data_IF_580639611508
#
_entry.id   IF_580639611508
#
_cell.length_a   1.000
_cell.length_b   1.000
_cell.length_c   1.000
_cell.angle_alpha   90.00
_cell.angle_beta   90.00
_cell.angle_gamma   90.00
#
_symmetry.space_group_name_H-M   'P 1'
#
loop_
_entity.id
_entity.type
_entity.pdbx_description
1 polymer ?
#
# COMPACT_ATOMS: atom_id res chain seq x y z
N UNK A 1 39.11 -46.10 25.12
CA UNK A 1 38.02 -45.12 24.28
C UNK A 1 36.95 -44.96 24.86
N UNK A 2 36.91 -43.75 25.22
CA UNK A 2 36.14 -42.86 26.16
C UNK A 2 34.92 -42.00 25.06
N UNK A 3 34.67 -42.87 24.05
CA UNK A 3 33.89 -41.82 22.97
C UNK A 3 32.73 -41.78 23.44
N UNK A 4 32.08 -42.58 24.44
CA UNK A 4 30.68 -42.22 24.85
C UNK A 4 30.24 -40.34 25.15
N UNK A 5 30.84 -39.96 26.04
CA UNK A 5 30.75 -38.47 26.55
C UNK A 5 30.83 -37.55 25.40
N UNK A 6 31.16 -37.55 24.31
CA UNK A 6 31.82 -36.90 23.23
C UNK A 6 30.64 -36.89 21.75
N UNK A 7 29.45 -38.12 22.23
CA UNK A 7 28.23 -38.13 21.46
C UNK A 7 27.38 -37.58 22.25
N UNK A 8 27.15 -37.28 23.33
CA UNK A 8 25.88 -36.86 24.22
C UNK A 8 26.67 -35.28 23.99
N UNK A 9 27.85 -34.72 23.79
CA UNK A 9 27.92 -33.24 24.04
C UNK A 9 27.79 -32.85 22.52
N UNK A 10 28.02 -33.59 21.63
CA UNK A 10 27.44 -33.24 20.44
C UNK A 10 26.21 -32.98 19.91
N UNK A 11 25.26 -34.38 20.48
CA UNK A 11 24.05 -34.11 20.41
C UNK A 11 23.15 -32.62 21.11
N UNK A 12 23.83 -32.18 22.29
CA UNK A 12 23.63 -31.21 23.15
C UNK A 12 23.64 -29.64 22.46
N UNK A 13 24.80 -29.78 22.25
CA UNK A 13 25.24 -28.32 20.76
C UNK A 13 24.30 -28.25 19.72
N UNK A 14 24.08 -29.46 19.24
CA UNK A 14 22.96 -29.48 17.51
C UNK A 14 21.85 -29.22 18.43
N UNK A 15 21.12 -29.11 19.24
CA UNK A 15 20.07 -29.00 19.86
C UNK A 15 20.30 -27.46 20.85
N UNK A 16 21.27 -27.03 21.17
CA UNK A 16 21.58 -25.65 21.10
C UNK A 16 21.49 -24.91 20.01
N UNK A 17 21.92 -25.26 19.06
CA UNK A 17 22.35 -24.24 17.66
C UNK A 17 21.04 -24.38 16.82
N UNK A 18 20.32 -25.61 16.79
CA UNK A 18 18.28 -25.22 16.55
C UNK A 18 17.70 -24.53 17.03
N UNK A 19 17.21 -24.65 18.81
CA UNK A 19 16.78 -23.69 19.18
C UNK A 19 17.48 -22.35 18.81
N UNK A 20 18.49 -21.81 19.07
CA UNK A 20 18.99 -20.91 18.80
C UNK A 20 18.75 -20.08 17.40
N UNK A 21 18.85 -20.99 16.02
CA UNK A 21 18.11 -21.02 14.98
C UNK A 21 16.67 -20.58 14.98
N UNK A 22 15.98 -21.68 15.29
CA UNK A 22 14.40 -20.98 15.52
C UNK A 22 14.24 -19.54 16.26
N UNK A 23 14.61 -19.45 17.42
CA UNK A 23 14.40 -18.40 18.11
C UNK A 23 15.31 -17.03 17.55
N UNK A 24 16.00 -17.20 16.52
CA UNK A 24 16.75 -15.88 15.78
C UNK A 24 15.40 -15.87 14.64
N UNK A 25 15.13 -16.83 13.60
CA UNK A 25 14.26 -16.98 12.63
C UNK A 25 12.88 -16.09 13.36
N UNK A 26 12.58 -16.43 14.35
CA UNK A 26 11.24 -15.74 15.33
C UNK A 26 11.38 -14.46 15.38
N UNK A 27 12.08 -14.18 15.58
CA UNK A 27 12.57 -12.54 15.70
C UNK A 27 12.87 -11.77 14.28
N UNK A 28 13.05 -12.50 13.52
CA UNK A 28 12.81 -11.59 12.10
C UNK A 28 11.33 -11.78 11.52
N UNK A 29 10.73 -12.75 11.45
CA UNK A 29 9.01 -13.36 11.61
C UNK A 29 8.19 -12.27 12.47
N UNK A 30 9.09 -11.14 13.47
CA UNK A 30 7.85 -10.06 13.58
C UNK A 30 7.55 -9.56 12.86
N UNK A 31 6.50 -9.77 11.66
CA UNK A 31 5.96 -9.47 10.82
C UNK A 31 5.45 -7.84 11.40
N UNK A 32 5.82 -7.24 10.87
CA UNK A 32 5.33 -5.59 11.19
C UNK A 32 4.04 -5.77 10.49
N UNK A 33 2.54 -5.85 10.85
CA UNK A 33 1.69 -5.91 10.88
C UNK A 33 1.35 -4.37 10.27
N UNK A 34 2.03 -4.19 9.25
CA UNK A 34 1.96 -2.71 8.47
C UNK A 34 0.55 -2.50 7.85
N UNK A 35 -0.45 -1.60 8.95
CA UNK A 35 -1.36 -1.30 8.59
C UNK A 35 -1.61 -0.17 7.31
N UNK A 36 -2.84 -0.99 6.90
CA UNK A 36 -2.84 -0.90 5.37
C UNK A 36 -3.75 0.61 5.18
N UNK A 37 -3.97 1.46 4.28
CA UNK A 37 -4.82 2.05 4.03
C UNK A 37 -6.40 1.94 4.55
N UNK A 38 -6.67 0.45 4.06
CA UNK A 38 -7.75 -0.18 4.48
C UNK A 38 -8.00 -0.05 6.11
N UNK A 39 -6.90 -0.14 6.83
CA UNK A 39 -7.06 -0.36 7.91
C UNK A 39 -7.29 1.32 8.81
N UNK A 40 -7.07 2.00 7.99
CA UNK A 40 -6.93 3.24 8.74
C UNK A 40 -7.95 4.23 7.80
N UNK A 41 -8.61 3.83 6.95
CA UNK A 41 -9.45 4.70 5.72
C UNK A 41 -11.07 4.97 6.40
N UNK A 42 -11.88 5.60 6.55
CA UNK A 42 -13.48 5.76 7.40
C UNK A 42 -13.74 5.68 5.63
N UNK A 43 -13.81 6.07 4.86
CA UNK A 43 -14.22 5.65 3.42
C UNK A 43 -14.23 4.87 2.78
N UNK A 44 -15.08 3.73 2.52
CA UNK A 44 -15.26 2.90 1.46
C UNK A 44 -16.01 3.02 0.26
N UNK A 45 -15.11 2.87 -0.39
CA UNK A 45 -15.50 3.38 -1.91
C UNK A 45 -15.22 2.35 -3.11
N UNK A 46 -16.37 1.70 -3.81
CA UNK A 46 -15.82 0.89 -4.83
C UNK A 46 -15.65 1.27 -6.23
N UNK A 47 -15.00 2.93 -6.20
CA UNK A 47 -14.54 3.20 -6.86
C UNK A 47 -12.70 3.27 -6.71
N UNK A 48 -12.65 2.93 -5.59
CA UNK A 48 -11.46 2.75 -5.23
C UNK A 48 -11.11 1.38 -5.02
N UNK A 49 -10.22 0.91 -6.29
CA UNK A 49 -9.76 -0.80 -6.21
C UNK A 49 -9.12 -0.52 -5.03
N UNK A 50 -8.64 -2.38 -4.52
CA UNK A 50 -7.73 -3.05 -3.98
C UNK A 50 -6.62 -2.62 -4.16
N UNK A 51 -5.56 -2.17 -4.86
CA UNK A 51 -4.55 -2.12 -5.12
C UNK A 51 -4.59 -0.66 -3.97
N UNK A 52 -5.17 0.12 -4.35
CA UNK A 52 -4.73 1.30 -3.07
C UNK A 52 -5.42 0.93 -2.02
N UNK A 53 -5.80 0.49 -1.44
CA UNK A 53 -6.30 -0.15 -0.01
C UNK A 53 -5.07 -0.72 0.90
N UNK A 54 -4.33 -1.61 -0.70
CA UNK A 54 -3.17 -2.21 0.09
C UNK A 54 -1.74 -1.44 0.67
N UNK A 55 -2.00 0.02 -0.03
CA UNK A 55 -0.56 0.71 -0.04
C UNK A 55 -0.64 0.89 1.91
N UNK A 56 0.50 1.16 2.48
CA UNK A 56 1.13 1.84 4.00
C UNK A 56 -0.19 2.80 4.52
N UNK A 57 -0.01 2.63 5.83
CA UNK A 57 -1.16 3.73 6.30
C UNK A 57 -0.20 5.00 6.59
N UNK A 58 0.76 5.20 6.30
CA UNK A 58 1.97 5.96 6.36
C UNK A 58 2.28 6.51 4.77
N UNK A 59 1.37 6.57 3.84
CA UNK A 59 1.41 7.14 2.87
C UNK A 59 0.64 8.61 2.93
N UNK A 60 1.26 9.95 2.09
CA UNK A 60 1.21 10.66 2.49
C UNK A 60 0.28 11.17 0.92
N UNK A 61 1.05 10.59 0.21
CA UNK A 61 0.52 10.75 -1.39
C UNK A 61 0.69 9.91 -2.17
N UNK A 62 -0.52 9.67 -3.01
CA UNK A 62 -0.95 8.80 -3.94
C UNK A 62 -0.44 9.11 -5.17
N UNK A 63 0.52 8.15 -5.85
CA UNK A 63 0.68 8.39 -7.37
C UNK A 63 -0.30 7.20 -8.21
N UNK A 64 -1.09 7.58 -8.73
CA UNK A 64 -2.29 6.60 -9.19
C UNK A 64 -2.76 7.11 -10.43
N UNK A 65 -3.66 6.01 -11.26
CA UNK A 65 -4.55 6.13 -11.97
C UNK A 65 -5.63 7.15 -11.70
N UNK A 66 -6.60 8.01 -12.09
CA UNK A 66 -8.00 8.22 -11.62
C UNK A 66 -8.44 8.41 -13.47
N UNK A 67 -9.66 7.95 -13.66
CA UNK A 67 -10.56 7.99 -14.26
C UNK A 67 -12.31 9.02 -13.95
N UNK A 68 -11.89 9.47 -15.41
CA UNK A 68 -13.56 10.46 -14.99
C UNK A 68 -14.55 10.40 -16.09
N UNK A 69 -15.80 10.67 -15.35
CA UNK A 69 -17.00 10.36 -16.46
C UNK A 69 -16.98 10.63 -18.06
N UNK A 70 -16.11 11.89 -17.97
CA UNK A 70 -15.96 12.74 -19.14
C UNK A 70 -14.64 13.55 -19.70
N UNK A 71 -14.09 13.51 -20.48
CA UNK A 71 -12.62 14.03 -21.02
C UNK A 71 -12.76 14.76 -22.09
N UNK A 72 -12.64 16.11 -22.16
CA UNK A 72 -11.78 17.37 -20.95
C UNK A 72 -12.42 17.49 -19.73
N UNK A 73 -11.70 17.85 -18.36
CA UNK A 73 -12.22 17.71 -17.61
C UNK A 73 -13.08 19.39 -17.65
N UNK A 74 -14.03 19.50 -16.59
CA UNK A 74 -14.74 21.01 -16.72
C UNK A 74 -13.82 21.94 -15.35
N UNK A 75 -13.49 23.11 -15.88
CA UNK A 75 -12.55 24.24 -15.36
C UNK A 75 -12.76 24.05 -13.78
N UNK A 76 -14.39 24.12 -13.50
CA UNK A 76 -14.67 24.08 -11.71
C UNK A 76 -14.10 22.88 -11.16
N UNK A 77 -14.39 21.95 -12.15
CA UNK A 77 -13.59 20.48 -11.36
C UNK A 77 -12.49 20.87 -11.10
N UNK A 78 -11.50 20.67 -12.39
CA UNK A 78 -9.99 20.90 -12.42
C UNK A 78 -9.43 22.13 -11.08
N UNK A 79 -10.06 22.92 -11.18
CA UNK A 79 -9.58 23.88 -9.65
C UNK A 79 -10.08 23.60 -8.35
N UNK A 80 -11.38 22.48 -8.30
CA UNK A 80 -11.77 22.28 -7.25
C UNK A 80 -10.27 21.23 -6.78
N UNK A 81 -9.95 19.91 -7.39
CA UNK A 81 -9.01 19.31 -7.24
C UNK A 81 -8.15 19.54 -7.48
N UNK A 82 -7.62 20.49 -7.90
CA UNK A 82 -5.92 21.49 -7.91
C UNK A 82 -6.52 22.30 -6.57
N UNK A 83 -7.44 22.94 -5.88
CA UNK A 83 -7.40 23.25 -4.53
C UNK A 83 -7.19 22.16 -3.42
N UNK A 84 -7.16 21.12 -3.74
CA UNK A 84 -6.55 20.19 -2.34
C UNK A 84 -5.89 19.76 -3.25
N UNK A 85 -4.78 20.59 -3.97
CA UNK A 85 -3.23 19.76 -3.92
C UNK A 85 -3.13 18.25 -4.83
N UNK A 86 -4.51 17.97 -5.65
CA UNK A 86 -4.39 17.08 -7.03
C UNK A 86 -3.84 17.49 -8.03
N UNK A 87 -2.46 16.83 -8.06
CA UNK A 87 -1.87 17.11 -9.34
C UNK A 87 -1.92 16.13 -10.98
N UNK A 88 -2.44 16.37 -11.44
CA UNK A 88 -2.78 15.50 -12.84
C UNK A 88 -1.70 15.68 -13.97
N UNK A 89 -1.74 15.10 -14.36
CA UNK A 89 -0.38 14.96 -15.56
C UNK A 89 -0.94 14.29 -16.72
N UNK A 90 -1.60 15.66 -17.54
CA UNK A 90 -2.47 15.98 -18.75
C UNK A 90 -2.20 15.50 -19.64
N UNK A 91 -0.62 15.18 -19.88
CA UNK A 91 0.04 14.47 -20.43
C UNK A 91 0.06 12.78 -20.51
N UNK A 92 -0.65 12.60 -19.69
CA UNK A 92 -0.22 10.77 -19.42
C UNK A 92 -1.89 10.39 -19.50
N UNK A 93 -2.63 11.10 -20.60
CA UNK A 93 -3.85 10.83 -20.55
C UNK A 93 -3.73 9.08 -21.63
N UNK A 94 -4.55 8.03 -20.90
CA UNK A 94 -4.57 6.99 -21.75
C UNK A 94 -5.66 6.27 -21.72
N UNK A 95 -6.73 6.13 -22.39
CA UNK A 95 -8.11 6.19 -23.06
C UNK A 95 -8.94 6.73 -22.16
N UNK A 96 -9.11 6.71 -20.87
CA UNK A 96 -10.52 7.30 -19.73
C UNK A 96 -9.41 7.39 -18.19
N UNK A 97 -7.92 7.41 -18.57
CA UNK A 97 -7.09 7.26 -17.25
C UNK A 97 -6.13 8.16 -17.31
N UNK A 98 -5.85 9.23 -16.07
CA UNK A 98 -4.60 10.27 -16.15
C UNK A 98 -4.23 10.00 -14.82
N UNK A 99 -2.65 9.77 -14.57
CA UNK A 99 -1.73 9.77 -13.93
C UNK A 99 -1.98 11.13 -12.83
N UNK A 100 -2.55 10.85 -11.53
CA UNK A 100 -2.51 11.95 -10.52
C UNK A 100 -1.68 11.54 -9.16
N UNK A 101 -1.32 12.56 -8.72
CA UNK A 101 -0.50 12.76 -7.50
C UNK A 101 -1.79 13.05 -6.52
N UNK A 102 -2.49 12.95 -5.47
CA UNK A 102 -3.23 12.62 -4.71
C UNK A 102 -3.05 12.44 -2.99
N UNK A 103 -3.33 13.72 -2.35
CA UNK A 103 -2.50 13.83 -1.09
C UNK A 103 -3.69 12.40 -0.33
N UNK A 104 -3.39 11.68 0.36
CA UNK A 104 -4.27 10.87 0.97
C UNK A 104 -5.30 11.36 1.72
N UNK A 105 -5.41 11.88 2.54
CA UNK A 105 -6.38 12.61 2.91
C UNK A 105 -7.61 13.21 2.45
N UNK A 106 -7.46 13.27 1.07
CA UNK A 106 -8.42 14.36 0.42
C UNK A 106 -8.91 12.71 -0.49
N UNK A 107 -8.13 11.74 -0.67
CA UNK A 107 -9.05 10.57 -1.34
C UNK A 107 -10.09 9.91 -1.10
N UNK A 108 -10.88 10.08 -0.13
CA UNK A 108 -12.29 10.25 0.33
C UNK A 108 -12.86 11.12 -0.67
N UNK A 109 -12.79 12.57 -0.32
CA UNK A 109 -13.16 12.98 -0.74
C UNK A 109 -13.65 13.22 -2.16
N UNK A 110 -12.21 12.92 -3.18
CA UNK A 110 -12.37 12.84 -4.55
C UNK A 110 -12.98 11.59 -4.72
N UNK A 111 -12.95 10.49 -4.31
CA UNK A 111 -14.26 9.46 -4.92
C UNK A 111 -15.41 9.70 -4.39
N UNK A 112 -15.70 10.73 -3.71
CA UNK A 112 -17.37 11.25 -3.65
C UNK A 112 -17.80 11.97 -4.60
N UNK A 113 -16.98 12.64 -5.70
CA UNK A 113 -17.19 13.11 -6.73
C UNK A 113 -18.02 12.43 -7.55
N UNK A 114 -18.62 12.60 -8.00
CA UNK A 114 -20.08 11.82 -9.23
C UNK A 114 -19.06 11.73 -10.39
N UNK A 115 -18.24 12.42 -10.74
CA UNK A 115 -17.16 12.63 -12.00
C UNK A 115 -16.11 11.53 -12.21
N UNK A 116 -15.92 10.90 -10.68
CA UNK A 116 -15.07 10.09 -10.92
C UNK A 116 -15.57 9.01 -10.92
N UNK A 117 -14.90 8.27 -11.54
CA UNK A 117 -15.43 6.50 -11.51
C UNK A 117 -14.43 5.55 -11.72
N UNK A 118 -13.00 5.63 -11.01
CA UNK A 118 -12.24 4.54 -10.35
C UNK A 118 -10.81 5.56 -9.93
N UNK A 119 -10.33 4.70 -9.18
CA UNK A 119 -9.03 5.19 -8.75
C UNK A 119 -8.23 3.68 -8.69
N UNK A 120 -6.58 3.09 -9.16
CA UNK A 120 -6.51 2.64 -9.03
C UNK A 120 -4.94 2.85 -9.18
N UNK A 121 -3.76 2.14 -8.54
CA UNK A 121 -2.62 2.08 -8.39
C UNK A 121 -2.17 1.01 -9.28
N UNK A 122 -0.24 1.10 -10.09
CA UNK A 122 0.22 -0.21 -10.72
C UNK A 122 1.07 -0.78 -9.60
N UNK A 123 1.10 -0.13 -8.61
CA UNK A 123 2.42 -1.20 -6.76
C UNK A 123 1.41 -2.26 -7.14
N UNK A 124 2.85 -3.21 -6.97
CA UNK A 124 2.40 -4.52 -6.57
C UNK A 124 2.80 -5.26 -5.52
#
# INVERSE_FOLDING_TARGET
MKTSNSIWLFLLIFVFVIGLFLFLNKSTVQDKTQLTLADVSECQSEKIEISVWQLPANTILLNTFISFKSFPLAEELKDKITNWGIALDENSLIFDYLWASIPVEHLCDLVELDEVTSVFTLNK
#
